data_IF_323342861820
#
_entry.id   IF_323342861820
#
_cell.length_a   1.000
_cell.length_b   1.000
_cell.length_c   1.000
_cell.angle_alpha   90.00
_cell.angle_beta   90.00
_cell.angle_gamma   90.00
#
_symmetry.space_group_name_H-M   'P 1'
#
loop_
_entity.id
_entity.type
_entity.pdbx_description
1 polymer ?
#
# COMPACT_ATOMS: atom_id res chain seq x y z
N UNK A 1 -32.10 -11.17 5.94
CA UNK A 1 -31.37 -12.05 6.23
C UNK A 1 -31.04 -13.04 4.91
N UNK A 2 -29.34 -13.77 4.62
CA UNK A 2 -29.11 -14.56 3.60
C UNK A 2 -30.09 -16.01 3.94
N UNK A 3 -30.68 -15.60 2.27
CA UNK A 3 -31.56 -17.37 2.25
C UNK A 3 -30.84 -17.98 0.80
N UNK A 4 -30.29 -19.06 1.45
CA UNK A 4 -30.05 -20.21 0.36
C UNK A 4 -30.77 -21.61 0.48
N UNK A 5 -30.34 -22.37 -0.68
CA UNK A 5 -30.94 -23.97 -0.80
C UNK A 5 -30.29 -24.68 -0.99
N UNK A 6 -30.40 -25.96 -0.39
CA UNK A 6 -29.23 -26.55 -0.52
C UNK A 6 -29.75 -28.34 0.44
N UNK A 7 -28.68 -28.86 0.55
CA UNK A 7 -28.92 -30.43 1.31
C UNK A 7 -27.71 -29.76 2.44
N UNK A 8 -27.79 -29.86 3.88
CA UNK A 8 -27.15 -30.22 5.20
C UNK A 8 -27.07 -31.19 5.74
N UNK A 9 -26.07 -31.75 6.21
CA UNK A 9 -26.34 -32.97 7.07
C UNK A 9 -25.08 -32.34 8.50
N UNK A 10 -25.50 -32.87 9.42
CA UNK A 10 -24.99 -32.72 10.78
C UNK A 10 -24.68 -33.86 11.32
N UNK A 11 -23.51 -33.81 11.93
CA UNK A 11 -23.56 -35.10 12.86
C UNK A 11 -22.95 -34.75 13.94
N UNK A 12 -22.80 -35.32 15.42
CA UNK A 12 -22.57 -35.03 16.42
C UNK A 12 -21.96 -36.90 17.28
N UNK A 13 -20.90 -37.56 16.43
CA UNK A 13 -20.34 -38.47 16.67
C UNK A 13 -18.78 -38.36 17.88
N UNK A 14 -18.95 -37.38 19.24
CA UNK A 14 -18.17 -37.07 19.43
C UNK A 14 -17.05 -35.15 19.27
N UNK A 15 -17.23 -35.57 17.87
CA UNK A 15 -16.97 -34.24 17.41
C UNK A 15 -17.79 -33.23 16.63
N UNK A 16 -18.76 -32.28 16.31
CA UNK A 16 -19.47 -31.74 15.95
C UNK A 16 -18.92 -31.51 14.16
N UNK A 17 -19.87 -32.31 13.39
CA UNK A 17 -19.04 -31.97 11.64
C UNK A 17 -20.24 -31.33 10.79
N UNK A 18 -20.39 -30.53 10.27
CA UNK A 18 -21.00 -29.79 9.53
C UNK A 18 -20.82 -29.89 7.96
N UNK A 19 -21.89 -30.44 7.04
CA UNK A 19 -21.33 -30.58 5.84
C UNK A 19 -22.51 -29.88 5.50
N UNK A 20 -22.31 -29.13 4.03
CA UNK A 20 -23.33 -27.92 3.06
C UNK A 20 -22.83 -28.07 1.79
N UNK A 21 -23.81 -28.15 1.04
CA UNK A 21 -24.03 -27.41 -0.48
C UNK A 21 -24.75 -26.69 -0.86
N UNK A 22 -24.71 -25.57 -0.64
CA UNK A 22 -25.91 -24.45 -0.88
C UNK A 22 -26.05 -23.68 -1.78
N UNK A 23 -26.99 -23.27 -2.89
CA UNK A 23 -26.79 -22.34 -4.11
C UNK A 23 -27.86 -21.02 -3.26
N UNK A 24 -27.49 -19.66 -3.18
CA UNK A 24 -28.03 -18.37 -3.30
C UNK A 24 -28.35 -17.41 -4.46
N UNK A 25 -28.96 -16.85 -4.36
CA UNK A 25 -29.60 -15.57 -5.31
C UNK A 25 -28.64 -14.48 -4.40
N UNK A 26 -28.68 -13.86 -3.63
CA UNK A 26 -27.66 -13.51 -3.12
C UNK A 26 -27.20 -13.68 -1.67
N UNK A 27 -25.82 -13.25 -1.10
CA UNK A 27 -25.09 -13.75 0.34
C UNK A 27 -24.50 -12.69 0.88
N UNK A 28 -24.94 -12.27 2.06
CA UNK A 28 -24.13 -11.20 2.51
C UNK A 28 -22.99 -11.40 3.56
N UNK A 29 -22.16 -11.23 3.21
CA UNK A 29 -20.73 -11.28 4.58
C UNK A 29 -20.30 -10.48 5.45
N UNK A 30 -20.97 -9.42 5.09
CA UNK A 30 -20.63 -8.00 5.88
C UNK A 30 -20.54 -8.13 7.19
N UNK A 31 -21.67 -8.62 7.84
CA UNK A 31 -21.35 -8.81 9.29
C UNK A 31 -20.66 -9.40 9.74
N UNK A 32 -20.44 -10.68 8.97
CA UNK A 32 -19.62 -11.74 9.80
C UNK A 32 -17.77 -11.29 9.86
N UNK A 33 -17.61 -10.41 8.51
CA UNK A 33 -16.38 -9.62 8.33
C UNK A 33 -16.00 -8.89 9.16
N UNK A 34 -17.03 -7.96 9.85
CA UNK A 34 -16.63 -6.81 10.83
C UNK A 34 -16.27 -7.07 12.18
N UNK A 35 -16.22 -8.38 12.52
CA UNK A 35 -15.08 -8.47 13.44
C UNK A 35 -13.80 -9.15 13.33
N UNK A 36 -13.66 -9.34 12.06
CA UNK A 36 -11.67 -8.63 11.94
C UNK A 36 -11.13 -7.81 11.75
N UNK A 37 -10.89 -6.96 12.70
CA UNK A 37 -10.04 -5.43 12.48
C UNK A 37 -8.45 -5.67 12.27
N UNK A 38 -7.97 -5.08 11.00
CA UNK A 38 -6.93 -5.73 10.56
C UNK A 38 -6.36 -4.25 11.67
N UNK A 39 -6.50 -3.12 11.42
CA UNK A 39 -6.46 -2.18 11.64
C UNK A 39 -6.92 -1.64 13.53
N UNK A 40 -5.91 -1.36 14.38
CA UNK A 40 -6.37 -0.30 15.64
C UNK A 40 -7.80 0.77 15.26
N UNK A 41 -8.89 0.93 15.81
CA UNK A 41 -9.46 1.85 15.66
C UNK A 41 -9.28 3.32 15.60
N UNK A 42 -9.87 4.07 14.65
CA UNK A 42 -9.30 5.40 14.14
C UNK A 42 -7.58 5.28 14.39
N UNK A 43 -6.70 4.28 14.09
CA UNK A 43 -5.67 4.37 14.12
C UNK A 43 -5.05 4.30 12.62
N UNK A 44 -3.79 5.05 12.56
CA UNK A 44 -3.00 4.65 11.29
C UNK A 44 -2.10 3.13 11.37
N UNK A 45 -2.26 2.77 12.61
CA UNK A 45 -1.37 1.53 13.81
C UNK A 45 -2.14 0.04 13.14
N UNK A 46 -1.31 -1.06 13.30
CA UNK A 46 -2.17 -2.19 13.58
C UNK A 46 -2.73 -2.62 14.53
N UNK A 47 -3.53 -3.67 14.72
CA UNK A 47 -4.36 -3.68 15.71
C UNK A 47 -3.44 -4.93 16.40
N UNK A 48 -3.19 -4.84 17.52
CA UNK A 48 -2.12 -5.78 18.86
C UNK A 48 -2.80 -6.48 19.40
N UNK A 49 -4.38 -6.77 19.12
CA UNK A 49 -4.73 -7.85 19.90
C UNK A 49 -4.76 -9.45 19.39
N UNK A 50 -4.32 -9.96 20.54
CA UNK A 50 -4.42 -11.32 20.62
C UNK A 50 -5.43 -12.09 19.65
N UNK A 51 -5.25 -12.79 18.38
CA UNK A 51 -6.30 -13.47 17.92
C UNK A 51 -7.23 -14.33 18.97
N UNK A 52 -8.33 -15.04 19.02
CA UNK A 52 -9.20 -15.56 19.46
C UNK A 52 -9.33 -17.00 18.40
N UNK A 53 -8.55 -18.02 18.42
CA UNK A 53 -8.88 -19.15 17.44
C UNK A 53 -9.37 -20.30 18.18
N UNK A 54 -9.99 -20.37 19.39
CA UNK A 54 -10.42 -21.34 20.07
C UNK A 54 -11.84 -21.85 19.04
N UNK A 55 -12.48 -21.27 18.76
CA UNK A 55 -13.76 -21.23 18.29
C UNK A 55 -13.32 -22.17 16.61
N UNK A 56 -12.25 -22.17 16.11
CA UNK A 56 -12.08 -23.17 14.83
C UNK A 56 -11.58 -24.59 15.34
N UNK A 57 -11.54 -25.03 16.59
CA UNK A 57 -11.01 -25.94 17.27
C UNK A 57 -12.41 -26.95 17.82
N UNK A 58 -13.78 -25.92 17.93
CA UNK A 58 -14.73 -26.83 18.14
C UNK A 58 -15.65 -27.62 17.09
N UNK A 59 -15.29 -26.89 16.13
CA UNK A 59 -16.31 -27.87 15.21
C UNK A 59 -15.81 -28.03 13.35
N UNK A 60 -15.82 -29.18 13.15
CA UNK A 60 -15.66 -29.17 11.81
C UNK A 60 -16.74 -29.29 10.19
N UNK A 61 -15.98 -28.14 9.94
CA UNK A 61 -17.05 -28.00 8.51
C UNK A 61 -16.81 -28.11 7.38
N UNK A 62 -17.56 -28.45 6.38
CA UNK A 62 -17.10 -28.41 4.88
C UNK A 62 -18.05 -28.19 3.90
N UNK A 63 -17.93 -27.01 3.90
CA UNK A 63 -19.29 -26.02 2.79
C UNK A 63 -18.94 -26.13 1.32
N UNK A 64 -19.92 -25.69 0.69
CA UNK A 64 -19.63 -25.28 -0.78
C UNK A 64 -20.87 -24.46 -1.25
N UNK A 65 -20.41 -23.54 -1.16
CA UNK A 65 -21.63 -22.44 -1.84
C UNK A 65 -21.39 -21.83 -3.35
N UNK A 66 -22.98 -21.43 -3.55
CA UNK A 66 -22.41 -21.27 -5.15
C UNK A 66 -23.54 -19.45 -5.45
N UNK A 67 -23.13 -18.50 -5.22
CA UNK A 67 -24.22 -17.68 -4.98
C UNK A 67 -24.14 -16.81 -6.72
N UNK A 68 -25.37 -16.19 -6.90
CA UNK A 68 -25.50 -14.99 -8.36
C UNK A 68 -24.46 -13.75 -7.70
N UNK A 69 -25.05 -13.60 -6.94
CA UNK A 69 -24.37 -12.54 -5.76
C UNK A 69 -23.64 -12.12 -4.21
N UNK A 70 -22.80 -11.80 -4.20
CA UNK A 70 -21.83 -12.00 -2.34
C UNK A 70 -21.34 -10.27 -2.62
N UNK A 71 -21.74 -10.53 -1.30
CA UNK A 71 -21.44 -8.74 -0.72
C UNK A 71 -20.49 -8.96 0.44
N UNK A 72 -19.19 -8.26 0.19
CA UNK A 72 -18.04 -8.46 1.50
C UNK A 72 -17.73 -7.06 2.02
N UNK A 73 -17.86 -6.65 2.83
CA UNK A 73 -17.99 -5.09 3.16
C UNK A 73 -18.63 -3.66 1.65
N UNK A 74 -17.91 -3.04 1.36
CA UNK A 74 -17.95 -2.41 0.05
C UNK A 74 -18.02 -3.08 -0.79
N UNK A 75 -17.47 -4.17 -1.13
CA UNK A 75 -17.03 -5.22 -2.19
C UNK A 75 -18.14 -6.23 -2.66
N UNK A 76 -18.25 -5.79 -4.08
CA UNK A 76 -19.60 -6.87 -4.56
C UNK A 76 -19.18 -7.54 -6.09
N UNK A 77 -19.13 -9.02 -5.44
CA UNK A 77 -18.82 -9.88 -6.59
C UNK A 77 -20.39 -10.08 -6.88
N UNK A 78 -20.51 -10.61 -8.31
CA UNK A 78 -21.17 -11.55 -9.06
C UNK A 78 -21.09 -12.81 -9.00
N UNK A 79 -21.50 -13.96 -9.78
CA UNK A 79 -21.64 -15.30 -9.76
C UNK A 79 -20.09 -15.47 -8.97
N UNK A 80 -20.45 -16.20 -8.09
CA UNK A 80 -19.23 -16.93 -6.80
C UNK A 80 -19.35 -18.23 -6.79
N UNK A 81 -18.22 -19.15 -6.80
CA UNK A 81 -18.12 -20.56 -6.17
C UNK A 81 -17.21 -20.62 -4.94
N UNK A 82 -18.02 -20.70 -3.77
CA UNK A 82 -16.78 -20.35 -2.57
C UNK A 82 -17.01 -21.86 -2.07
N UNK A 83 -15.40 -22.45 -1.43
CA UNK A 83 -15.89 -23.48 -0.10
C UNK A 83 -14.92 -23.00 0.97
N UNK A 84 -15.50 -23.65 1.55
CA UNK A 84 -15.04 -23.53 3.24
C UNK A 84 -14.64 -24.60 3.74
N UNK A 85 -13.54 -25.58 4.31
CA UNK A 85 -13.18 -26.69 4.59
C UNK A 85 -12.71 -26.17 6.61
N UNK A 86 -13.15 -26.51 7.34
CA UNK A 86 -12.60 -26.45 8.72
C UNK A 86 -12.36 -27.73 9.32
N UNK A 87 -10.96 -28.18 9.46
CA UNK A 87 -10.76 -29.40 10.02
C UNK A 87 -9.49 -29.60 11.24
N UNK A 88 -9.84 -29.99 12.36
CA UNK A 88 -8.50 -29.88 13.54
C UNK A 88 -8.17 -28.27 13.71
N UNK A 89 -8.85 -27.41 13.58
CA UNK A 89 -8.66 -26.10 14.29
C UNK A 89 -7.73 -25.67 12.74
N UNK A 90 -7.80 -25.73 11.56
CA UNK A 90 -7.45 -25.74 10.35
C UNK A 90 -8.60 -25.05 9.63
N UNK A 91 -8.71 -24.14 9.15
CA UNK A 91 -9.93 -22.96 8.09
C UNK A 91 -8.89 -22.73 6.72
N UNK A 92 -9.18 -24.07 5.80
CA UNK A 92 -9.25 -23.41 4.49
C UNK A 92 -10.63 -22.91 3.68
N UNK A 93 -10.40 -21.89 3.29
CA UNK A 93 -11.46 -21.38 2.43
C UNK A 93 -10.85 -21.44 0.74
N UNK A 94 -11.78 -21.24 -0.23
CA UNK A 94 -11.18 -21.45 -1.12
C UNK A 94 -12.35 -20.84 -2.21
N UNK A 95 -11.64 -20.07 -3.08
CA UNK A 95 -12.12 -19.03 -3.86
C UNK A 95 -12.38 -19.78 -5.57
N UNK A 96 -13.65 -20.90 -6.33
CA UNK A 96 -13.07 -21.26 -7.18
C UNK A 96 -13.02 -20.44 -8.11
N UNK A 97 -14.16 -19.75 -8.37
CA UNK A 97 -14.22 -18.44 -9.59
C UNK A 97 -15.22 -17.58 -9.07
N UNK A 98 -14.76 -16.11 -8.95
CA UNK A 98 -15.84 -15.00 -8.15
C UNK A 98 -15.85 -14.27 -9.25
N UNK A 99 -16.13 -13.42 -10.04
CA UNK A 99 -16.68 -12.31 -10.70
C UNK A 99 -16.40 -10.99 -9.79
N UNK A 100 -15.70 -10.12 -10.52
CA UNK A 100 -15.11 -8.76 -9.26
C UNK A 100 -14.56 -8.05 -9.98
N UNK A 101 -14.96 -6.56 -10.13
CA UNK A 101 -14.47 -5.25 -10.84
C UNK A 101 -14.60 -5.34 -12.53
N UNK A 102 -15.34 -6.29 -13.02
CA UNK A 102 -15.63 -6.45 -14.17
C UNK A 102 -14.53 -7.43 -15.08
N UNK A 103 -13.83 -8.43 -14.29
CA UNK A 103 -13.28 -9.33 -14.13
C UNK A 103 -13.20 -10.57 -13.38
N UNK A 104 -12.28 -11.55 -13.39
CA UNK A 104 -11.80 -12.49 -12.37
C UNK A 104 -11.41 -12.93 -11.37
N UNK A 105 -11.71 -13.17 -10.57
CA UNK A 105 -10.64 -13.85 -9.07
C UNK A 105 -10.69 -15.30 -9.14
N UNK A 106 -9.66 -16.10 -8.49
CA UNK A 106 -9.61 -17.49 -8.20
C UNK A 106 -8.60 -17.30 -6.92
N UNK A 107 -8.80 -18.29 -6.04
CA UNK A 107 -8.50 -17.88 -4.74
C UNK A 107 -8.21 -19.23 -3.50
N UNK A 108 -7.34 -18.60 -2.62
CA UNK A 108 -7.77 -19.84 -1.37
C UNK A 108 -6.79 -18.91 -0.17
N UNK A 109 -7.29 -19.19 0.91
CA UNK A 109 -6.83 -18.25 2.03
C UNK A 109 -7.11 -19.29 3.23
N UNK A 110 -5.88 -19.93 3.78
CA UNK A 110 -5.80 -20.61 4.67
C UNK A 110 -5.95 -19.61 6.26
N UNK A 111 -5.96 -20.53 7.28
CA UNK A 111 -5.75 -20.12 8.74
C UNK A 111 -5.61 -21.45 9.46
N UNK A 112 -4.78 -21.41 10.32
CA UNK A 112 -4.33 -22.39 11.27
C UNK A 112 -3.83 -21.71 12.32
N UNK A 113 -4.04 -22.80 13.47
CA UNK A 113 -3.37 -22.55 14.86
C UNK A 113 -1.80 -23.20 15.07
N UNK A 114 -0.99 -22.45 15.09
CA UNK A 114 0.17 -23.44 15.55
C UNK A 114 0.84 -22.79 16.97
N UNK A 115 0.94 -23.46 18.00
CA UNK A 115 1.01 -23.53 19.53
C UNK A 115 0.07 -21.78 19.78
N UNK A 116 0.80 -20.80 20.30
CA UNK A 116 -0.03 -19.61 20.47
C UNK A 116 0.00 -18.30 19.68
N UNK A 117 0.17 -18.89 18.42
CA UNK A 117 -0.39 -18.39 16.90
C UNK A 117 -1.01 -18.71 15.66
N UNK A 118 -1.51 -17.50 15.06
CA UNK A 118 -1.59 -17.77 14.47
C UNK A 118 -1.18 -18.12 12.76
N UNK A 119 -1.12 -19.09 11.74
CA UNK A 119 -0.67 -19.52 10.57
C UNK A 119 -1.49 -19.00 9.12
N UNK A 120 -1.23 -18.31 8.55
CA UNK A 120 -1.89 -18.00 7.47
C UNK A 120 -1.30 -17.58 6.25
N UNK A 121 -1.97 -18.65 5.30
CA UNK A 121 -1.49 -18.51 3.99
C UNK A 121 -2.58 -17.65 3.30
N UNK A 122 -2.58 -16.99 2.11
CA UNK A 122 -3.09 -16.50 0.88
C UNK A 122 -2.78 -16.59 -0.36
N UNK A 123 -3.50 -17.17 -1.62
CA UNK A 123 -3.31 -17.19 -3.10
C UNK A 123 -4.22 -16.65 -3.79
N UNK A 124 -4.15 -15.22 -4.13
CA UNK A 124 -5.57 -14.83 -5.01
C UNK A 124 -4.65 -14.48 -6.24
N UNK A 125 -5.71 -14.96 -7.49
CA UNK A 125 -5.43 -14.35 -8.68
C UNK A 125 -6.69 -13.36 -9.47
N UNK A 126 -6.33 -12.48 -9.83
CA UNK A 126 -7.29 -11.39 -10.38
C UNK A 126 -6.78 -11.15 -11.66
N UNK A 127 -7.47 -11.60 -12.66
CA UNK A 127 -7.83 -11.67 -14.50
C UNK A 127 -8.15 -10.42 -15.30
N UNK A 128 -7.68 -9.65 -15.49
CA UNK A 128 -8.70 -8.68 -16.42
C UNK A 128 -9.57 -7.63 -15.98
N UNK A 129 -8.97 -7.45 -14.54
CA UNK A 129 -9.64 -6.73 -13.69
C UNK A 129 -9.68 -4.87 -13.78
N UNK A 130 -10.71 -4.17 -13.69
CA UNK A 130 -10.69 -2.35 -13.26
C UNK A 130 -9.95 -2.21 -12.37
N UNK A 131 -8.53 -1.47 -12.26
CA UNK A 131 -7.50 -1.53 -11.82
C UNK A 131 -8.05 0.10 -10.74
N UNK A 132 -9.07 0.46 -11.28
CA UNK A 132 -9.34 1.75 -10.25
C UNK A 132 -10.41 1.30 -9.35
N UNK A 133 -11.56 0.30 -9.52
CA UNK A 133 -12.39 -0.24 -8.34
C UNK A 133 -11.65 -1.21 -7.73
N UNK A 134 -10.92 -2.43 -7.89
CA UNK A 134 -9.65 -2.75 -7.15
C UNK A 134 -8.56 -1.99 -6.11
N UNK A 135 -8.41 -0.84 -6.52
CA UNK A 135 -7.54 0.22 -5.84
C UNK A 135 -8.35 1.28 -4.67
N UNK A 136 -9.88 1.22 -5.19
CA UNK A 136 -10.45 1.91 -4.13
C UNK A 136 -11.05 1.02 -3.40
N UNK A 137 -11.83 0.05 -3.75
CA UNK A 137 -11.57 -1.26 -2.25
C UNK A 137 -10.80 -1.53 -1.66
N UNK A 138 -9.88 -2.17 -1.72
CA UNK A 138 -8.58 -2.75 -1.14
C UNK A 138 -7.78 -1.69 -0.40
N UNK A 139 -7.52 -0.71 -0.86
CA UNK A 139 -6.82 0.61 -0.45
C UNK A 139 -7.40 2.11 -0.27
N UNK A 140 -8.27 2.36 -0.65
CA UNK A 140 -9.25 3.52 -0.48
C UNK A 140 -8.91 4.98 -1.11
N UNK A 141 -8.14 3.91 -2.27
CA UNK A 141 -7.56 5.15 -3.30
C UNK A 141 -7.92 4.79 -5.00
N UNK A 142 -8.31 5.70 -5.52
CA UNK A 142 -8.84 5.08 -6.82
C UNK A 142 -7.87 6.19 -7.79
N UNK A 143 -6.28 6.43 -7.21
CA UNK A 143 -5.39 7.19 -8.04
C UNK A 143 -4.73 5.95 -9.49
N UNK A 144 -5.11 4.60 -9.62
CA UNK A 144 -4.61 3.74 -10.45
C UNK A 144 -5.80 3.67 -11.20
N UNK A 145 -5.57 3.82 -12.53
CA UNK A 145 -6.66 3.57 -13.74
C UNK A 145 -6.12 2.51 -14.56
N UNK A 146 -7.05 1.63 -15.41
CA UNK A 146 -6.66 1.17 -16.35
C UNK A 146 -7.20 -0.31 -16.38
N UNK A 147 -7.03 -1.80 -16.88
CA UNK A 147 -7.11 -3.05 -16.68
C UNK A 147 -5.80 -3.80 -16.72
N UNK A 148 -5.83 -4.92 -15.48
CA UNK A 148 -4.92 -5.87 -14.93
C UNK A 148 -4.87 -6.32 -14.27
N UNK A 149 -4.01 -7.45 -14.47
CA UNK A 149 -3.95 -8.96 -13.61
C UNK A 149 -2.95 -8.39 -12.05
N UNK A 150 -3.67 -9.27 -11.47
CA UNK A 150 -2.80 -9.23 -9.84
C UNK A 150 -2.70 -10.75 -9.20
N UNK A 151 -1.70 -10.86 -8.84
CA UNK A 151 -0.90 -12.43 -8.64
C UNK A 151 -0.76 -11.80 -7.00
N UNK A 152 -1.27 -12.65 -5.83
CA UNK A 152 -0.50 -12.59 -4.52
C UNK A 152 -0.48 -14.07 -4.15
N UNK A 153 0.65 -13.70 -3.58
CA UNK A 153 0.77 -15.27 -2.79
C UNK A 153 1.25 -15.09 -1.28
N UNK A 154 1.12 -15.28 -0.59
CA UNK A 154 1.65 -14.37 1.10
C UNK A 154 1.19 -15.25 2.31
N UNK A 155 2.32 -15.26 3.01
CA UNK A 155 2.29 -16.12 4.28
C UNK A 155 2.75 -15.38 5.40
N UNK A 156 2.13 -16.05 6.28
CA UNK A 156 2.55 -14.85 7.97
C UNK A 156 2.47 -15.71 8.81
N UNK A 157 3.05 -15.43 10.28
CA UNK A 157 3.05 -16.21 11.26
C UNK A 157 2.44 -14.84 12.72
N UNK A 158 1.81 -15.22 13.35
CA UNK A 158 1.78 -13.78 14.49
C UNK A 158 0.64 -14.42 15.12
N UNK A 159 0.13 -13.75 16.27
CA UNK A 159 -0.53 -13.87 17.53
C UNK A 159 -1.61 -12.68 17.27
N UNK A 160 -1.11 -11.91 16.41
CA UNK A 160 -1.92 -10.36 16.34
C UNK A 160 -2.03 -9.85 14.64
N UNK A 161 -2.52 -9.26 14.40
CA UNK A 161 -2.42 -8.44 13.38
C UNK A 161 -1.18 -7.72 12.77
N UNK A 162 -0.75 -7.25 14.16
CA UNK A 162 0.93 -6.54 13.87
C UNK A 162 1.61 -7.80 13.76
N UNK A 163 2.17 -8.59 14.41
CA UNK A 163 2.31 -10.15 14.42
C UNK A 163 2.65 -10.58 13.48
N UNK A 164 1.17 -10.98 12.19
CA UNK A 164 1.21 -11.18 11.21
C UNK A 164 1.93 -9.75 10.30
N UNK A 165 1.98 -8.70 10.18
CA UNK A 165 2.49 -7.74 9.18
C UNK A 165 4.06 -8.16 9.56
N UNK A 166 4.95 -8.64 10.72
CA UNK A 166 5.90 -8.35 10.92
C UNK A 166 6.62 -9.53 10.24
N UNK A 167 5.95 -10.93 10.36
CA UNK A 167 6.14 -12.18 9.83
C UNK A 167 5.97 -12.02 8.45
N UNK A 168 5.83 -11.28 7.69
CA UNK A 168 4.90 -11.11 6.28
C UNK A 168 5.60 -11.76 5.46
N UNK A 169 5.49 -12.84 4.29
CA UNK A 169 6.61 -13.65 3.46
C UNK A 169 5.96 -13.52 2.32
N UNK A 170 6.49 -14.06 1.14
CA UNK A 170 6.08 -14.41 0.08
C UNK A 170 5.84 -13.21 -1.17
N UNK A 171 5.12 -13.07 -2.18
CA UNK A 171 5.25 -12.24 -3.44
C UNK A 171 3.80 -11.85 -4.04
N UNK A 172 3.93 -10.64 -4.52
CA UNK A 172 2.59 -9.99 -5.16
C UNK A 172 3.73 -9.33 -6.59
N UNK A 173 2.51 -9.66 -7.35
CA UNK A 173 2.96 -9.50 -8.96
C UNK A 173 1.37 -8.25 -9.54
N UNK A 174 1.18 -7.36 -10.03
CA UNK A 174 0.27 -6.54 -10.33
C UNK A 174 0.95 -6.10 -11.90
N UNK A 175 0.15 -6.66 -13.28
CA UNK A 175 0.72 -6.17 -14.42
C UNK A 175 -0.75 -5.29 -15.10
N UNK A 176 -0.51 -4.03 -15.90
CA UNK A 176 -1.48 -3.11 -15.64
C UNK A 176 -1.28 -2.90 -17.26
N UNK A 177 -2.67 -2.34 -17.78
CA UNK A 177 -2.34 -1.80 -19.32
C UNK A 177 -3.22 -0.92 -19.66
N UNK A 178 -3.30 -0.15 -20.56
CA UNK A 178 -4.21 1.36 -20.66
C UNK A 178 -5.04 2.11 -20.05
N UNK A 179 -4.01 2.75 -19.14
CA UNK A 179 -4.14 3.27 -17.81
C UNK A 179 -3.86 4.25 -17.48
N UNK A 180 -4.22 5.05 -16.86
CA UNK A 180 -3.16 6.42 -16.31
C UNK A 180 -2.92 5.76 -14.14
N UNK A 181 -2.18 7.30 -13.99
CA UNK A 181 -1.67 6.85 -12.41
C UNK A 181 -2.28 9.09 -12.20
N UNK A 182 -3.33 8.39 -11.69
CA UNK A 182 -4.17 9.84 -11.57
C UNK A 182 -3.45 10.79 -10.12
N UNK A 183 -3.82 11.84 -10.23
CA UNK A 183 -2.84 13.35 -9.14
C UNK A 183 -1.49 13.19 -9.15
N UNK A 184 -1.20 13.06 -10.31
CA UNK A 184 0.10 13.10 -10.84
C UNK A 184 0.48 13.01 -12.01
N UNK A 185 1.00 14.53 -12.93
CA UNK A 185 1.25 14.48 -14.18
C UNK A 185 3.00 14.44 -14.37
N UNK A 186 3.05 13.14 -14.81
CA UNK A 186 5.38 13.44 -14.74
C UNK A 186 5.79 13.83 -16.08
N UNK A 187 4.93 13.90 -17.00
CA UNK A 187 5.32 14.45 -18.32
C UNK A 187 5.71 15.89 -17.65
N UNK A 188 4.50 16.97 -17.54
CA UNK A 188 4.74 18.45 -17.21
C UNK A 188 5.86 18.73 -16.26
N UNK A 189 5.81 17.61 -15.34
CA UNK A 189 6.61 18.08 -14.31
C UNK A 189 8.39 17.74 -15.14
N UNK A 190 8.59 16.66 -15.77
CA UNK A 190 9.46 16.27 -16.45
C UNK A 190 10.54 17.79 -17.47
N UNK A 191 9.46 18.01 -18.69
CA UNK A 191 9.60 19.05 -19.08
C UNK A 191 9.79 20.35 -18.56
N UNK A 192 8.96 20.40 -17.56
CA UNK A 192 9.43 21.93 -16.67
C UNK A 192 11.21 21.78 -16.24
N UNK A 193 11.17 20.41 -15.05
CA UNK A 193 12.25 20.43 -14.60
C UNK A 193 13.61 20.40 -15.80
N UNK A 194 13.26 19.75 -17.13
CA UNK A 194 13.99 19.99 -18.31
C UNK A 194 14.60 21.72 -18.61
N UNK A 195 13.80 22.16 -18.85
CA UNK A 195 13.70 23.79 -19.04
C UNK A 195 14.10 24.65 -18.36
N UNK A 196 13.71 24.67 -16.87
CA UNK A 196 13.92 25.20 -15.57
C UNK A 196 14.47 24.21 -13.86
N UNK A 197 15.73 23.28 -14.27
CA UNK A 197 16.01 22.77 -13.50
C UNK A 197 15.67 23.42 -11.81
N UNK A 198 15.59 24.52 -11.51
CA UNK A 198 15.85 25.02 -10.22
C UNK A 198 14.22 25.35 -9.87
N UNK A 199 13.23 25.28 -10.80
CA UNK A 199 11.84 25.90 -9.92
C UNK A 199 10.85 25.20 -9.51
N UNK A 200 11.13 24.75 -8.34
CA UNK A 200 10.49 23.86 -7.47
C UNK A 200 9.17 24.06 -7.35
N UNK A 201 8.51 25.15 -8.02
CA UNK A 201 7.13 25.48 -7.70
C UNK A 201 6.13 25.14 -9.04
N UNK A 202 5.44 24.27 -8.74
CA UNK A 202 4.15 23.64 -9.87
C UNK A 202 3.20 23.10 -9.14
N UNK A 203 1.62 23.43 -9.84
CA UNK A 203 0.98 22.26 -9.35
C UNK A 203 0.63 21.25 -10.30
N UNK A 204 1.77 20.23 -9.36
CA UNK A 204 1.96 18.45 -10.08
C UNK A 204 0.88 17.61 -9.87
N UNK A 205 0.23 17.84 -8.58
CA UNK A 205 -0.68 17.45 -7.92
C UNK A 205 -2.22 17.02 -8.52
N UNK A 206 -2.36 17.79 -9.68
CA UNK A 206 -3.75 17.59 -9.94
C UNK A 206 -2.98 17.09 -11.53
N UNK A 207 -3.36 16.25 -11.83
CA UNK A 207 -3.41 15.82 -13.41
C UNK A 207 -3.46 14.02 -13.35
N UNK A 208 -2.75 13.45 -14.65
CA UNK A 208 -2.62 12.13 -14.73
C UNK A 208 -1.37 11.34 -15.49
N UNK A 209 -1.07 11.34 -15.15
CA UNK A 209 -0.29 10.09 -15.90
C UNK A 209 -0.28 8.62 -16.78
N UNK A 210 -0.79 8.88 -17.80
CA UNK A 210 -0.81 7.73 -18.66
C UNK A 210 -0.03 6.90 -19.29
N UNK A 211 -0.44 5.48 -18.61
CA UNK A 211 0.73 4.40 -19.09
C UNK A 211 0.51 3.63 -20.18
N UNK A 212 0.79 2.94 -21.25
CA UNK A 212 0.45 1.79 -21.88
C UNK A 212 0.61 0.53 -21.46
N UNK A 213 1.76 0.12 -20.60
CA UNK A 213 2.23 -0.96 -19.69
C UNK A 213 2.59 -0.39 -18.10
N UNK A 214 1.92 -0.91 -17.00
CA UNK A 214 2.44 -1.27 -15.46
C UNK A 214 3.08 -2.41 -15.29
N UNK A 215 4.08 -2.57 -14.85
CA UNK A 215 4.66 -3.96 -13.84
C UNK A 215 4.76 -3.13 -12.48
N UNK A 216 4.41 -4.22 -11.95
CA UNK A 216 4.54 -4.24 -10.42
C UNK A 216 4.85 -5.53 -9.52
N UNK A 217 6.27 -6.14 -9.46
CA UNK A 217 6.44 -6.93 -8.79
C UNK A 217 7.49 -6.71 -7.27
N UNK A 218 6.54 -7.67 -6.16
CA UNK A 218 7.19 -7.59 -4.99
C UNK A 218 7.08 -8.60 -3.94
N UNK A 219 8.29 -8.76 -3.62
CA UNK A 219 9.30 -9.96 -2.67
C UNK A 219 8.80 -9.53 -1.30
N UNK A 220 8.12 -9.92 -0.26
CA UNK A 220 8.13 -10.33 1.02
C UNK A 220 8.63 -10.95 1.82
N UNK A 221 9.55 -10.44 2.98
CA UNK A 221 10.39 -10.87 3.69
C UNK A 221 10.65 -10.43 5.25
N UNK A 222 10.02 -11.07 5.97
CA UNK A 222 10.15 -10.46 7.81
C UNK A 222 9.26 -9.45 8.00
N UNK A 223 8.23 -9.05 7.11
CA UNK A 223 7.23 -7.71 6.70
C UNK A 223 7.62 -6.55 5.96
N UNK A 224 9.32 -7.12 5.49
CA UNK A 224 9.76 -6.10 4.69
C UNK A 224 9.33 -6.14 2.71
N UNK A 225 8.60 -5.42 2.53
CA UNK A 225 8.10 -5.10 1.08
C UNK A 225 9.29 -5.20 -0.06
N UNK A 226 10.48 -5.75 -0.56
CA UNK A 226 11.12 -5.53 -1.77
C UNK A 226 10.71 -4.80 -3.17
N UNK A 227 10.85 -4.24 -3.57
CA UNK A 227 10.27 -3.66 -4.90
C UNK A 227 11.43 -4.38 -5.57
N UNK A 228 10.77 -5.58 -6.70
CA UNK A 228 12.39 -6.02 -7.25
C UNK A 228 11.87 -5.74 -8.88
N UNK A 229 11.10 -5.32 -9.11
CA UNK A 229 10.64 -4.76 -10.78
C UNK A 229 9.00 -4.15 -10.30
N UNK A 230 9.71 -2.92 -10.65
CA UNK A 230 8.46 -1.27 -10.73
C UNK A 230 8.59 -0.62 -12.06
N UNK A 231 7.88 -0.49 -12.85
CA UNK A 231 8.25 0.07 -14.06
C UNK A 231 6.50 0.23 -14.73
N UNK A 232 6.84 1.65 -15.29
CA UNK A 232 5.45 2.42 -16.08
C UNK A 232 5.71 2.81 -17.59
N UNK A 233 5.49 2.40 -18.19
CA UNK A 233 5.99 3.00 -19.42
C UNK A 233 4.63 3.31 -19.95
N UNK A 234 4.93 4.82 -20.55
CA UNK A 234 3.73 5.53 -20.72
C UNK A 234 4.44 6.33 -22.09
N UNK A 235 3.51 6.90 -23.07
CA UNK A 235 3.68 7.51 -24.57
C UNK A 235 4.62 8.70 -23.87
N UNK A 236 4.51 9.28 -22.95
CA UNK A 236 5.37 10.29 -22.65
C UNK A 236 6.13 10.28 -21.69
N UNK A 237 6.33 9.57 -20.59
CA UNK A 237 7.16 8.90 -19.75
C UNK A 237 7.51 7.99 -19.50
N UNK A 238 8.62 7.40 -19.12
CA UNK A 238 9.21 6.16 -17.96
C UNK A 238 9.41 6.29 -16.89
N UNK A 239 8.78 5.78 -15.47
CA UNK A 239 9.22 5.47 -14.15
C UNK A 239 9.75 3.76 -13.90
N UNK A 240 11.08 3.80 -13.49
CA UNK A 240 11.28 2.71 -13.01
C UNK A 240 11.69 3.10 -11.29
N UNK A 241 11.04 2.21 -10.40
CA UNK A 241 11.14 2.38 -9.08
C UNK A 241 11.94 1.32 -8.58
N UNK A 242 12.71 1.45 -7.27
CA UNK A 242 13.32 0.39 -6.27
C UNK A 242 13.39 1.12 -5.28
N UNK A 243 13.61 -0.02 -4.53
CA UNK A 243 14.05 0.08 -3.17
C UNK A 243 12.89 -0.73 -2.12
N UNK A 244 12.34 -0.54 -0.86
CA UNK A 244 11.41 -1.04 0.32
C UNK A 244 10.45 -0.29 0.75
N UNK A 245 9.75 -1.08 1.33
CA UNK A 245 8.95 -0.38 2.33
C UNK A 245 8.41 -1.61 3.32
N UNK A 246 8.33 -0.77 4.62
CA UNK A 246 8.27 -1.68 5.77
C UNK A 246 6.58 -1.89 5.65
N UNK A 247 5.52 -3.17 6.05
CA UNK A 247 4.72 -3.64 6.24
C UNK A 247 4.28 -2.91 7.73
N UNK A 248 5.25 -3.93 8.74
CA UNK A 248 4.43 -3.12 9.95
C UNK A 248 5.09 -1.71 10.41
N UNK A 249 5.53 -0.87 9.82
CA UNK A 249 6.39 0.81 9.95
C UNK A 249 4.77 0.97 9.38
N UNK A 250 4.47 0.86 8.15
CA UNK A 250 3.48 1.19 7.08
C UNK A 250 4.29 2.69 6.05
N UNK A 251 5.37 2.48 6.20
CA UNK A 251 6.28 3.24 5.28
C UNK A 251 7.01 3.09 4.54
N UNK A 252 7.17 4.22 3.45
CA UNK A 252 8.38 3.66 2.27
C UNK A 252 9.56 4.09 2.19
N UNK A 253 10.93 3.66 1.93
CA UNK A 253 11.95 4.16 1.52
C UNK A 253 12.43 3.53 -0.30
N UNK A 254 11.63 4.31 -1.02
CA UNK A 254 11.70 4.02 -2.39
C UNK A 254 12.52 4.90 -3.47
N UNK A 255 13.20 4.46 -4.20
CA UNK A 255 14.02 5.72 -5.04
C UNK A 255 13.35 5.46 -6.23
N UNK A 256 13.31 6.64 -6.93
CA UNK A 256 13.26 6.16 -9.28
C UNK A 256 13.53 6.74 -9.87
N UNK A 257 13.70 6.82 -10.59
CA UNK A 257 14.01 7.32 -12.25
C UNK A 257 12.64 7.52 -12.98
N UNK A 258 12.45 8.92 -13.39
CA UNK A 258 11.46 9.27 -14.30
C UNK A 258 12.00 9.64 -15.59
N UNK A 259 11.87 9.12 -16.37
CA UNK A 259 12.53 9.81 -17.87
C UNK A 259 11.42 10.00 -19.10
N UNK A 260 11.95 10.78 -19.63
CA UNK A 260 11.17 11.25 -21.10
C UNK A 260 11.35 10.57 -22.00
N UNK A 261 9.86 9.81 -22.54
CA UNK A 261 10.33 8.96 -23.98
C UNK A 261 10.44 9.72 -24.70
N UNK A 262 10.34 11.03 -25.09
CA UNK A 262 10.57 12.09 -26.10
C UNK A 262 11.05 13.29 -25.62
N UNK A 263 12.28 13.56 -25.40
CA UNK A 263 13.32 14.33 -25.37
C UNK A 263 13.32 15.35 -26.30
N UNK A 264 13.06 16.63 -26.01
CA UNK A 264 13.34 17.71 -26.92
C UNK A 264 15.04 17.65 -27.33
N UNK A 265 15.54 17.58 -26.53
CA UNK A 265 17.24 17.49 -26.71
C UNK A 265 17.60 16.00 -27.12
N UNK A 266 18.98 16.49 -27.45
CA UNK A 266 19.81 14.59 -28.14
C UNK A 266 19.93 13.54 -26.65
N UNK A 267 19.99 14.10 -25.53
CA UNK A 267 19.65 13.74 -24.14
C UNK A 267 18.78 13.35 -23.80
N UNK A 268 18.83 12.17 -23.42
CA UNK A 268 17.59 11.63 -22.72
C UNK A 268 17.46 12.26 -21.34
N UNK A 269 16.50 12.91 -20.82
CA UNK A 269 16.22 13.33 -19.51
C UNK A 269 15.38 12.90 -18.04
N UNK A 270 16.68 12.05 -17.83
CA UNK A 270 16.03 11.84 -16.31
C UNK A 270 16.23 12.25 -15.43
N UNK A 271 15.20 12.19 -14.16
CA UNK A 271 15.15 12.68 -12.95
C UNK A 271 15.02 11.55 -11.67
N UNK A 272 16.05 11.28 -11.33
CA UNK A 272 15.88 10.66 -10.00
C UNK A 272 14.86 11.24 -8.87
N UNK A 273 14.18 10.41 -8.24
CA UNK A 273 13.26 10.67 -7.68
C UNK A 273 13.21 10.02 -6.09
N UNK A 274 12.68 10.11 -5.15
CA UNK A 274 12.41 9.65 -3.50
C UNK A 274 11.25 9.53 -3.57
N UNK A 275 10.76 8.50 -2.81
CA UNK A 275 9.01 8.42 -2.37
C UNK A 275 9.36 7.78 -1.11
N UNK A 276 9.46 8.08 0.26
CA UNK A 276 9.42 8.45 1.74
C UNK A 276 8.30 8.70 2.32
N UNK A 277 8.10 7.77 3.79
CA UNK A 277 7.30 8.32 4.54
C UNK A 277 5.86 7.30 4.85
N UNK A 278 5.18 7.87 5.64
CA UNK A 278 3.87 7.17 5.66
C UNK A 278 3.39 6.75 4.40
N UNK A 279 2.70 4.92 4.49
CA UNK A 279 2.03 5.26 3.52
C UNK A 279 0.79 5.93 3.12
N UNK A 280 0.08 6.73 4.15
CA UNK A 280 -1.32 7.53 3.85
C UNK A 280 -0.70 9.11 3.15
N UNK A 281 0.38 9.13 3.53
CA UNK A 281 1.03 10.84 2.98
C UNK A 281 2.30 10.70 2.75
N UNK A 282 3.07 10.12 1.70
CA UNK A 282 4.47 10.34 1.39
C UNK A 282 5.04 11.58 1.32
N UNK A 283 5.45 11.39 1.35
CA UNK A 283 6.82 12.64 0.69
C UNK A 283 7.11 12.07 -0.85
N UNK A 284 7.17 13.11 -1.84
CA UNK A 284 7.64 12.65 -3.03
C UNK A 284 8.88 13.75 -3.66
N UNK A 285 9.70 13.63 -3.44
CA UNK A 285 10.40 14.59 -4.29
C UNK A 285 12.02 14.03 -4.97
N UNK A 286 12.32 15.24 -5.83
CA UNK A 286 13.42 15.41 -6.47
C UNK A 286 14.25 14.84 -6.09
N UNK A 287 15.61 14.05 -6.44
CA UNK A 287 16.54 14.19 -5.75
C UNK A 287 17.71 15.42 -6.06
N UNK A 288 17.61 15.87 -4.67
CA UNK A 288 18.32 17.56 -4.81
C UNK A 288 19.60 17.48 -5.16
N UNK A 289 20.44 16.27 -5.22
CA UNK A 289 21.89 16.33 -5.63
C UNK A 289 21.89 16.04 -7.39
N UNK A 290 20.47 15.10 -7.80
CA UNK A 290 20.62 14.86 -9.12
C UNK A 290 20.45 16.53 -9.71
N UNK A 291 19.25 17.47 -9.32
CA UNK A 291 19.10 18.70 -9.59
C UNK A 291 20.07 19.82 -10.00
N UNK A 292 21.03 19.43 -8.76
CA UNK A 292 22.19 20.48 -8.74
C UNK A 292 23.37 20.39 -10.10
N UNK A 293 23.18 19.07 -10.04
CA UNK A 293 24.14 18.39 -11.09
C UNK A 293 24.00 19.12 -12.75
N UNK A 294 22.63 19.15 -12.83
CA UNK A 294 22.01 19.00 -14.03
C UNK A 294 21.96 20.51 -14.40
N UNK A 295 21.75 21.87 -12.87
CA UNK A 295 22.12 22.83 -13.65
C UNK A 295 23.23 23.97 -13.92
N UNK A 296 23.00 24.32 -14.94
CA UNK A 296 24.41 25.07 -15.73
C UNK A 296 25.04 26.01 -14.95
N UNK A 297 24.35 26.49 -13.98
CA UNK A 297 25.01 27.60 -13.00
C UNK A 297 24.96 27.22 -11.63
N UNK A 298 24.86 26.28 -11.23
CA UNK A 298 25.43 25.18 -10.11
C UNK A 298 26.83 23.92 -10.37
N UNK A 299 26.64 23.60 -11.93
CA UNK A 299 27.78 22.42 -11.95
C UNK A 299 28.98 23.18 -11.79
N UNK A 300 29.82 24.12 -12.10
CA UNK A 300 30.83 24.58 -11.95
C UNK A 300 31.24 24.85 -10.17
N UNK A 301 30.35 25.00 -9.59
CA UNK A 301 30.22 24.41 -7.94
C UNK A 301 30.82 23.49 -7.31
N UNK A 302 29.83 22.19 -8.29
CA UNK A 302 30.09 21.04 -8.36
C UNK A 302 31.08 20.23 -7.84
N UNK A 303 31.95 21.02 -9.25
CA UNK A 303 33.21 20.48 -9.59
C UNK A 303 34.71 21.09 -8.49
N UNK A 304 34.36 21.93 -7.88
CA UNK A 304 35.20 23.11 -7.07
C UNK A 304 35.35 22.30 -5.29
N UNK A 305 33.92 21.53 -5.49
CA UNK A 305 33.50 20.89 -4.46
C UNK A 305 34.10 19.45 -4.27
N UNK A 306 35.41 18.94 -4.96
CA UNK A 306 35.95 17.97 -5.34
C UNK A 306 37.04 18.22 -3.70
N UNK A 307 36.78 19.66 -3.42
CA UNK A 307 38.33 19.52 -2.02
C UNK A 307 37.13 19.63 -0.52
N UNK A 308 37.60 18.84 -0.15
CA UNK A 308 37.47 18.19 1.31
C UNK A 308 36.39 19.39 2.43
N UNK A 309 37.05 20.81 2.15
CA UNK A 309 36.84 21.65 3.10
C UNK A 309 35.16 22.62 2.17
N UNK A 310 35.34 22.38 0.64
CA UNK A 310 34.28 23.13 -0.02
C UNK A 310 32.61 21.85 0.43
N UNK A 311 33.24 20.95 0.69
CA UNK A 311 31.96 19.88 0.83
C UNK A 311 31.30 19.84 2.32
N UNK A 312 31.87 20.23 3.33
CA UNK A 312 31.60 20.53 4.87
C UNK A 312 30.74 22.34 4.42
N UNK A 313 31.19 23.05 3.99
CA UNK A 313 30.37 24.58 3.91
C UNK A 313 29.15 24.33 2.92
N UNK A 314 29.38 23.39 1.91
CA UNK A 314 27.85 22.99 1.25
C UNK A 314 26.81 22.46 2.20
N UNK A 315 27.55 21.80 3.13
CA UNK A 315 26.51 20.70 4.07
C UNK A 315 26.00 22.00 5.09
N UNK A 316 26.65 22.62 5.49
CA UNK A 316 26.01 23.71 6.27
C UNK A 316 24.91 24.88 5.63
N UNK A 317 25.45 25.07 4.41
CA UNK A 317 24.61 25.85 3.81
C UNK A 317 23.45 25.28 3.57
N UNK A 318 23.13 23.73 3.00
CA UNK A 318 21.91 23.29 3.08
C UNK A 318 21.09 23.02 4.07
N UNK A 319 21.99 22.53 5.28
CA UNK A 319 21.15 22.40 6.53
C UNK A 319 20.58 23.81 6.85
N UNK A 320 21.12 25.07 6.30
CA UNK A 320 20.75 26.29 7.16
C UNK A 320 19.09 26.34 6.03
N UNK A 321 19.02 26.25 4.94
CA UNK A 321 17.90 26.47 4.21
C UNK A 321 16.96 25.28 4.57
N UNK A 322 17.24 24.14 4.88
CA UNK A 322 16.36 23.24 5.06
C UNK A 322 15.98 23.49 6.72
N UNK A 323 16.88 23.89 7.85
CA UNK A 323 16.38 24.89 9.13
C UNK A 323 15.76 25.54 9.27
N UNK A 324 15.73 26.69 8.09
CA UNK A 324 14.96 28.05 8.51
C UNK A 324 13.14 28.02 8.52
N UNK A 325 12.95 26.63 8.32
CA UNK A 325 11.50 26.80 8.80
C UNK A 325 11.54 26.89 10.37
N UNK A 326 11.90 26.62 11.63
CA UNK A 326 11.62 26.59 12.99
C UNK A 326 11.54 27.86 13.12
N UNK A 327 9.94 28.59 13.17
CA UNK A 327 9.90 29.98 13.84
C UNK A 327 9.88 29.82 14.83
N UNK A 328 10.76 31.25 15.21
CA UNK A 328 11.24 31.68 16.74
C UNK A 328 9.82 31.82 17.13
N UNK A 329 9.48 31.34 18.81
CA UNK A 329 8.27 31.06 19.75
C UNK A 329 8.64 32.57 20.26
N UNK A 330 7.35 33.64 19.65
CA UNK A 330 7.50 34.70 20.75
C UNK A 330 7.31 34.63 22.23
N UNK A 331 8.81 35.10 22.47
CA UNK A 331 8.83 35.16 24.06
C UNK A 331 7.96 35.80 24.46
N UNK A 332 7.00 35.96 25.57
CA UNK A 332 5.84 35.78 26.33
C UNK A 332 6.68 37.53 27.22
N UNK A 333 5.70 38.40 27.02
CA UNK A 333 6.40 39.87 27.87
C UNK A 333 6.27 39.31 29.42
N UNK A 334 7.63 39.76 29.54
CA UNK A 334 7.60 39.79 31.90
C UNK A 334 7.06 40.73 32.22
N UNK A 335 6.29 40.05 33.10
CA UNK A 335 5.12 41.09 33.91
C UNK A 335 6.05 41.66 34.88
N UNK A 336 5.98 42.97 35.15
CA UNK A 336 6.53 44.12 35.99
C UNK A 336 6.32 43.84 37.46
N UNK A 337 7.56 43.95 38.03
CA UNK A 337 7.62 43.63 39.47
C UNK A 337 6.98 44.26 40.18
N UNK A 338 6.33 44.51 41.50
CA UNK A 338 5.27 45.23 42.58
C UNK A 338 6.63 45.71 43.35
N UNK A 339 6.99 46.92 43.36
CA UNK A 339 7.29 47.86 44.24
C UNK A 339 6.51 47.50 45.60
N UNK A 340 7.09 47.32 46.98
CA UNK A 340 6.96 47.38 48.46
C UNK A 340 7.21 48.32 48.95
N UNK A 341 5.78 48.86 49.15
CA UNK A 341 5.87 50.06 50.40
C UNK A 341 6.28 49.55 51.91
N UNK A 342 7.01 49.93 52.63
CA UNK A 342 7.41 49.48 53.88
C UNK A 342 6.17 49.94 54.64
N UNK A 343 5.59 49.67 55.52
CA UNK A 343 4.98 50.39 56.79
C UNK A 343 5.56 50.33 57.62
N UNK A 344 5.02 51.81 57.86
CA UNK A 344 5.73 52.43 60.02
C UNK A 344 4.37 52.28 60.43
N UNK A 345 4.55 51.96 61.56
CA UNK A 345 3.36 51.55 62.76
C UNK A 345 1.95 51.16 63.15
#
# INVERSE_FOLDING_TARGET
GNVAEGVMTYANNGRQTLQATLAAGAVDFTPYIQTIRLLANGARDWNRQLFDLHALSATDLDMRLSAAKVTVGSTRLGKTALGANLRNGTLALSIGEAQIYDGIAKGSFGISQADSAAEVKAQFQLTDVDLQACASDLFGTGKLSGRGNLNVSLEARGSSPFGLAQSLGGTASLTGHDGAINGFNVEQLLKRLERRPLSGGGNFRNGKTPFDTLNIALSFNDGVAVATDVRVEGPAARLIITGTASVPGRDYDLKGIASLTQATNADNFDLPFVIQGPWDDPLIFPDPESLIRRSKASAPLLDAVKDRKARDAVHSVIEHLTNDKAVPEAAAPATPAESGTPRTN
#
